data_IF_741780899238
#
_entry.id   IF_741780899238
#
_cell.length_a   1.000
_cell.length_b   1.000
_cell.length_c   1.000
_cell.angle_alpha   90.00
_cell.angle_beta   90.00
_cell.angle_gamma   90.00
#
_symmetry.space_group_name_H-M   'P 1'
#
loop_
_entity.id
_entity.type
_entity.pdbx_description
1 polymer ?
#
# COMPACT_ATOMS: atom_id res chain seq x y z
N UNK A 1 -13.73 2.64 23.87
CA UNK A 1 -13.31 2.76 22.18
C UNK A 1 -12.25 2.29 21.88
N UNK A 2 -11.58 1.42 21.08
CA UNK A 2 -10.41 0.83 20.64
C UNK A 2 -10.13 1.57 19.82
N UNK A 3 -8.66 1.56 19.71
CA UNK A 3 -7.44 1.84 18.42
C UNK A 3 -8.30 1.45 16.94
N UNK A 4 -8.70 -0.07 17.02
CA UNK A 4 -9.61 -0.86 15.42
C UNK A 4 -10.89 0.78 15.24
N UNK A 5 -11.40 0.52 16.36
CA UNK A 5 -12.85 1.25 16.77
C UNK A 5 -12.56 2.87 15.97
N UNK A 6 -12.23 3.84 16.64
CA UNK A 6 -11.13 4.82 16.34
C UNK A 6 -10.77 5.11 14.89
N UNK A 7 -9.31 3.96 14.08
CA UNK A 7 -9.05 3.98 12.87
C UNK A 7 -10.16 3.91 11.66
N UNK A 8 -11.38 2.76 12.38
CA UNK A 8 -12.21 2.31 11.24
C UNK A 8 -13.43 3.84 11.44
N UNK A 9 -13.44 4.43 11.76
CA UNK A 9 -14.43 5.57 12.10
C UNK A 9 -13.41 6.52 11.32
N UNK A 10 -12.71 7.02 11.36
CA UNK A 10 -11.81 7.97 9.84
C UNK A 10 -11.37 6.64 8.76
N UNK A 11 -11.24 5.77 8.64
CA UNK A 11 -10.89 5.02 7.28
C UNK A 11 -12.28 4.70 6.70
N UNK A 12 -12.88 4.33 7.34
CA UNK A 12 -13.97 4.04 6.46
C UNK A 12 -14.54 5.36 5.37
N UNK A 13 -14.42 6.26 5.38
CA UNK A 13 -14.93 7.22 4.27
C UNK A 13 -13.34 7.80 3.39
N UNK A 14 -12.20 6.99 3.36
CA UNK A 14 -11.11 7.33 2.62
C UNK A 14 -11.12 6.00 1.28
N UNK A 15 -10.80 6.59 0.07
CA UNK A 15 -10.42 6.20 -0.97
C UNK A 15 -9.50 5.65 -1.16
N UNK A 16 -8.61 5.95 -0.04
CA UNK A 16 -7.15 5.20 -0.13
C UNK A 16 -7.38 4.13 0.77
N UNK A 17 -6.19 2.77 0.37
CA UNK A 17 -6.74 1.67 1.39
C UNK A 17 -5.47 1.81 2.85
N UNK A 18 -6.57 1.29 3.51
CA UNK A 18 -5.87 1.53 5.05
C UNK A 18 -5.55 0.13 5.70
N UNK A 19 -5.19 -0.35 6.30
CA UNK A 19 -4.97 -1.52 6.85
C UNK A 19 -4.14 -1.02 8.34
N UNK A 20 -4.57 -2.21 9.42
CA UNK A 20 -4.48 -1.18 10.84
C UNK A 20 -3.96 -2.82 11.24
N UNK A 21 -2.72 -3.10 11.79
CA UNK A 21 -2.30 -4.57 12.26
C UNK A 21 -1.82 -4.07 13.67
N UNK A 22 -1.44 -5.53 14.57
CA UNK A 22 -0.75 -5.69 15.90
C UNK A 22 0.91 -5.26 15.33
N UNK A 23 1.64 -5.72 16.05
CA UNK A 23 2.88 -4.91 16.36
C UNK A 23 3.80 -6.25 16.31
N UNK A 24 3.58 -7.77 16.01
CA UNK A 24 3.92 -9.09 15.58
C UNK A 24 4.88 -8.70 14.83
N UNK A 25 6.37 -8.44 14.36
CA UNK A 25 6.95 -8.62 13.14
C UNK A 25 7.18 -10.29 12.96
N UNK A 26 7.55 -11.50 13.88
CA UNK A 26 7.98 -12.14 13.66
C UNK A 26 6.67 -13.13 12.99
N UNK A 27 7.54 -14.26 12.27
CA UNK A 27 7.17 -15.00 10.89
C UNK A 27 5.58 -15.85 11.64
N UNK A 28 4.59 -15.79 11.13
CA UNK A 28 4.23 -15.13 9.47
C UNK A 28 4.11 -13.87 10.07
N UNK A 29 4.53 -12.80 10.57
CA UNK A 29 4.23 -11.35 10.29
C UNK A 29 3.24 -10.93 11.17
N UNK A 30 2.73 -9.46 11.28
CA UNK A 30 1.73 -8.71 11.96
C UNK A 30 0.18 -8.92 11.50
N UNK A 31 -0.61 -9.12 12.52
CA UNK A 31 -1.84 -9.67 12.26
C UNK A 31 -2.53 -8.35 12.16
N UNK A 32 -3.42 -8.49 10.91
CA UNK A 32 -4.46 -7.29 10.30
C UNK A 32 -5.45 -7.35 11.92
N UNK A 33 -5.55 -6.26 12.25
CA UNK A 33 -6.83 -6.08 12.79
C UNK A 33 -7.87 -5.22 12.68
N UNK A 34 -7.71 -4.41 11.24
CA UNK A 34 -8.68 -3.76 10.38
C UNK A 34 -8.33 -3.54 9.11
N UNK A 35 -8.93 -3.82 8.00
CA UNK A 35 -8.89 -2.98 6.58
C UNK A 35 -10.30 -2.40 6.10
N UNK A 36 -9.80 -0.89 5.80
CA UNK A 36 -11.25 -0.33 5.47
C UNK A 36 -11.91 -0.43 3.90
N UNK A 37 -13.31 -0.16 3.38
CA UNK A 37 -13.85 -0.29 2.07
C UNK A 37 -12.64 -0.52 1.13
N UNK A 38 -11.64 0.68 1.10
CA UNK A 38 -10.44 0.71 -0.33
C UNK A 38 -10.09 -0.30 -0.63
N UNK A 39 -9.38 -0.75 0.51
CA UNK A 39 -8.87 -1.99 1.35
C UNK A 39 -9.23 -3.01 -0.33
N UNK A 40 -10.40 -3.31 0.51
CA UNK A 40 -10.98 -4.35 -0.19
C UNK A 40 -11.60 -4.23 -2.13
N UNK A 41 -11.90 -2.69 -2.16
CA UNK A 41 -11.75 -2.81 -3.42
C UNK A 41 -10.76 -3.17 -4.31
N UNK A 42 -9.52 -2.51 -3.96
CA UNK A 42 -7.93 -2.61 -4.64
C UNK A 42 -7.51 -4.47 -4.50
N UNK A 43 -8.10 -4.76 -3.05
CA UNK A 43 -7.35 -6.01 -3.42
C UNK A 43 -8.08 -7.18 -3.76
N UNK A 44 -9.19 -6.73 -3.49
CA UNK A 44 -10.39 -7.88 -3.90
C UNK A 44 -10.54 -9.00 -2.97
N UNK A 45 -10.24 -8.44 -1.91
CA UNK A 45 -10.72 -9.29 -0.40
C UNK A 45 -11.58 -8.74 0.25
N UNK A 46 -12.50 -9.33 0.44
CA UNK A 46 -13.54 -8.88 1.70
C UNK A 46 -12.42 -8.44 3.10
N UNK A 47 -12.82 -7.84 4.35
CA UNK A 47 -12.54 -7.29 5.10
C UNK A 47 -12.25 -8.26 5.95
N UNK A 48 -13.32 -9.26 5.93
CA UNK A 48 -13.48 -10.58 6.75
C UNK A 48 -12.65 -11.75 6.35
N UNK A 49 -12.12 -11.74 5.11
CA UNK A 49 -11.34 -12.83 4.87
C UNK A 49 -9.86 -12.79 5.17
N UNK A 50 -9.82 -11.15 5.71
CA UNK A 50 -8.06 -10.67 5.95
C UNK A 50 -7.50 -10.85 7.13
N UNK A 51 -8.69 -10.26 8.42
CA UNK A 51 -8.51 -10.19 9.16
C UNK A 51 -8.17 -11.43 10.44
N UNK A 52 -7.55 -11.55 11.03
CA UNK A 52 -6.59 -12.57 12.00
C UNK A 52 -5.37 -13.03 10.91
N UNK A 53 -5.31 -12.23 9.53
CA UNK A 53 -4.46 -13.38 8.47
C UNK A 53 -3.22 -11.77 8.96
N UNK A 54 -1.61 -12.63 8.22
CA UNK A 54 -0.51 -11.87 7.64
C UNK A 54 -1.16 -10.65 6.76
N UNK A 55 -0.62 -9.47 6.67
CA UNK A 55 -0.50 -8.62 5.34
C UNK A 55 0.28 -9.39 3.97
N UNK A 56 0.84 -10.68 4.15
CA UNK A 56 2.00 -11.49 3.36
C UNK A 56 0.60 -12.28 2.67
N UNK A 57 -1.01 -12.19 2.79
CA UNK A 57 -1.44 -12.76 1.58
C UNK A 57 -1.66 -12.26 0.66
N UNK A 58 -1.34 -11.02 0.63
CA UNK A 58 -1.20 -10.22 -0.71
C UNK A 58 -0.22 -10.26 -1.20
N UNK A 59 0.59 -11.24 -0.84
CA UNK A 59 2.66 -11.87 -1.71
C UNK A 59 2.36 -12.58 -2.60
N UNK A 60 2.48 -12.99 -3.67
CA UNK A 60 2.42 -13.92 -4.52
C UNK A 60 3.88 -14.44 -5.21
N UNK A 61 3.98 -15.10 -6.44
CA UNK A 61 5.25 -15.19 -7.26
C UNK A 61 6.12 -14.65 -7.74
N UNK A 62 5.94 -13.50 -7.80
CA UNK A 62 6.41 -12.35 -8.21
C UNK A 62 6.81 -11.27 -7.24
N UNK A 63 6.41 -11.18 -6.42
CA UNK A 63 6.98 -10.29 -4.72
C UNK A 63 8.05 -10.81 -4.28
N UNK A 64 9.32 -9.27 -5.01
CA UNK A 64 10.48 -9.51 -4.27
C UNK A 64 11.14 -9.81 -2.97
N UNK A 65 11.10 -11.40 -2.46
CA UNK A 65 11.34 -11.84 -0.78
C UNK A 65 12.98 -10.40 -0.30
N UNK A 66 13.41 -10.03 -1.43
CA UNK A 66 14.29 -9.44 -0.34
C UNK A 66 13.56 -7.87 -0.35
N UNK A 67 12.83 -7.22 -0.84
CA UNK A 67 11.68 -6.31 -0.48
C UNK A 67 11.29 -6.74 0.66
N UNK A 68 10.43 -7.70 1.10
CA UNK A 68 9.67 -8.20 2.10
C UNK A 68 11.03 -8.14 3.07
N UNK A 69 11.78 -8.76 3.28
CA UNK A 69 12.19 -9.05 4.39
C UNK A 69 13.05 -7.26 4.85
N UNK A 70 13.45 -6.31 3.71
CA UNK A 70 13.52 -5.21 4.20
C UNK A 70 12.80 -4.19 5.18
N UNK A 71 11.09 -4.32 4.78
CA UNK A 71 10.28 -4.14 5.15
C UNK A 71 10.06 -4.49 6.64
N UNK A 72 10.34 -5.85 7.11
CA UNK A 72 10.31 -6.16 8.49
C UNK A 72 11.57 -5.87 9.23
N UNK A 73 12.62 -5.40 8.63
CA UNK A 73 13.82 -4.86 9.25
C UNK A 73 13.94 -3.51 9.15
N UNK A 74 13.14 -2.53 8.25
CA UNK A 74 13.16 -1.04 8.79
C UNK A 74 11.50 -0.67 9.30
N UNK A 75 11.13 -1.63 9.81
CA UNK A 75 9.65 -1.09 10.85
C UNK A 75 10.47 -1.71 12.03
N UNK A 76 11.51 -2.64 12.34
CA UNK A 76 11.90 -3.00 13.74
C UNK A 76 13.15 -2.11 13.43
N UNK A 77 13.87 -1.32 13.20
CA UNK A 77 14.57 -0.49 13.23
C UNK A 77 13.91 1.20 13.28
N UNK A 78 13.51 1.73 11.87
CA UNK A 78 13.05 2.86 12.30
C UNK A 78 11.41 3.26 12.49
N UNK A 79 10.88 1.99 12.93
CA UNK A 79 9.52 2.24 13.02
C UNK A 79 8.59 2.38 11.65
N UNK A 80 9.10 2.97 10.83
CA UNK A 80 8.34 3.46 9.28
C UNK A 80 8.84 2.90 8.49
N UNK A 81 7.91 2.20 7.47
CA UNK A 81 8.90 2.04 6.30
C UNK A 81 7.66 2.57 4.68
N UNK A 82 8.22 2.91 4.37
CA UNK A 82 7.86 3.54 2.71
C UNK A 82 8.38 2.81 1.53
N UNK A 83 7.62 2.65 0.53
CA UNK A 83 7.90 1.93 -0.65
C UNK A 83 7.14 1.34 -1.51
N UNK A 84 7.77 0.67 -2.68
CA UNK A 84 6.57 0.08 -3.66
C UNK A 84 7.06 -1.51 -3.80
N UNK A 85 5.95 -2.53 -3.70
CA UNK A 85 5.68 -4.10 -3.68
C UNK A 85 4.88 -4.21 -4.57
N UNK A 86 5.26 -5.60 -5.40
CA UNK A 86 4.10 -6.32 -6.21
C UNK A 86 3.58 -7.43 -5.49
N UNK A 87 2.16 -6.98 -5.59
CA UNK A 87 0.99 -7.36 -4.61
C UNK A 87 0.29 -8.30 -5.31
N UNK A 88 -0.53 -9.17 -5.12
CA UNK A 88 -1.61 -10.04 -5.66
C UNK A 88 -3.00 -9.92 -5.31
N UNK A 89 -4.15 -9.16 -5.99
CA UNK A 89 -5.78 -9.73 -5.69
C UNK A 89 -5.95 -10.80 -5.67
N UNK A 90 -6.79 -10.82 -4.94
CA UNK A 90 -7.78 -12.40 -5.33
C UNK A 90 -7.96 -13.06 -6.00
N UNK A 91 -7.78 -12.70 -7.42
CA UNK A 91 -8.20 -13.30 -8.60
C UNK A 91 -6.84 -14.00 -9.03
N UNK A 92 -5.64 -13.17 -8.29
CA UNK A 92 -4.35 -13.55 -9.06
C UNK A 92 -3.89 -12.17 -9.85
N UNK A 93 -4.57 -11.54 -9.97
CA UNK A 93 -3.87 -10.06 -10.98
C UNK A 93 -2.90 -9.53 -10.08
N UNK A 94 -1.63 -9.63 -10.63
CA UNK A 94 -0.27 -8.37 -10.28
C UNK A 94 -0.57 -7.36 -10.30
N UNK A 95 -0.77 -6.45 -9.20
CA UNK A 95 0.09 -4.76 -9.19
C UNK A 95 1.19 -4.62 -8.12
N UNK A 96 1.37 -3.12 -8.59
CA UNK A 96 2.31 -2.78 -7.80
C UNK A 96 1.39 -2.10 -6.61
N UNK A 97 2.44 -2.00 -5.31
CA UNK A 97 1.25 -1.46 -3.89
C UNK A 97 2.59 -0.26 -3.53
N UNK A 98 2.23 0.71 -3.75
CA UNK A 98 2.93 1.77 -2.52
C UNK A 98 2.61 1.33 -1.67
N UNK A 99 3.23 1.64 -0.34
CA UNK A 99 2.91 0.95 1.25
C UNK A 99 3.67 2.39 1.78
N UNK A 100 2.85 3.02 2.22
CA UNK A 100 3.45 3.92 3.45
C UNK A 100 3.01 3.88 5.38
N UNK A 101 4.25 2.81 5.81
CA UNK A 101 3.47 2.58 6.92
C UNK A 101 4.03 3.10 7.84
N UNK A 102 2.89 3.23 9.29
CA UNK A 102 3.27 4.58 10.80
C UNK A 102 3.19 3.24 11.75
N UNK A 103 4.03 4.09 12.95
CA UNK A 103 3.64 2.85 13.76
C UNK A 103 2.46 4.12 14.38
N UNK A 104 1.68 3.47 15.29
CA UNK A 104 0.71 4.16 16.04
C UNK A 104 1.66 4.21 17.20
N UNK A 105 1.84 5.27 18.47
CA UNK A 105 2.44 4.86 19.65
C UNK A 105 1.22 5.34 20.86
N UNK A 106 1.48 4.44 21.67
CA UNK A 106 1.21 4.76 22.88
C UNK A 106 2.02 5.65 23.75
N UNK A 107 0.88 6.15 25.15
CA UNK A 107 1.26 7.09 25.80
C UNK A 107 3.27 6.97 25.95
N UNK A 108 3.74 5.82 26.42
CA UNK A 108 4.78 5.64 26.79
C UNK A 108 5.79 5.61 25.38
N UNK A 109 5.71 6.50 24.43
CA UNK A 109 6.19 6.38 22.88
C UNK A 109 5.74 5.07 22.00
N UNK A 110 5.82 3.35 22.70
CA UNK A 110 5.94 2.31 22.23
C UNK A 110 4.99 2.31 21.04
N UNK A 111 5.68 1.66 20.24
CA UNK A 111 4.15 1.38 19.12
C UNK A 111 3.18 0.15 19.49
N UNK A 112 1.93 0.54 19.65
CA UNK A 112 0.89 -0.96 20.06
C UNK A 112 0.22 -1.18 18.69
N UNK A 113 0.38 -0.44 17.54
CA UNK A 113 -0.37 -0.90 16.11
C UNK A 113 0.56 -0.25 15.30
N UNK A 114 0.36 -0.84 13.70
CA UNK A 114 1.19 -0.26 12.82
C UNK A 114 -0.35 0.23 11.75
N UNK A 115 -0.08 1.64 11.06
CA UNK A 115 -1.10 1.82 10.29
C UNK A 115 -0.54 1.96 8.85
N UNK A 116 -0.81 1.29 8.22
CA UNK A 116 -0.36 0.74 6.33
C UNK A 116 -1.37 2.11 5.57
N UNK A 117 -0.89 2.79 4.88
CA UNK A 117 -1.47 3.57 3.72
C UNK A 117 -1.03 2.88 2.47
N UNK A 118 -2.26 2.16 1.51
CA UNK A 118 -1.89 1.76 0.36
C UNK A 118 -2.43 2.17 -0.92
N UNK A 119 -1.69 1.95 -1.92
CA UNK A 119 -2.08 2.84 -2.99
C UNK A 119 -1.51 1.80 -4.30
N UNK A 120 -2.51 1.05 -5.26
CA UNK A 120 -2.16 1.04 -6.54
C UNK A 120 -1.47 2.13 -7.43
N UNK A 121 -0.05 2.04 -7.44
CA UNK A 121 0.57 2.29 -8.83
C UNK A 121 1.15 2.36 -9.78
N UNK A 122 1.48 2.57 -11.02
CA UNK A 122 2.48 2.10 -12.24
C UNK A 122 3.51 3.17 -12.17
N UNK A 123 4.31 2.48 -12.45
CA UNK A 123 5.82 2.79 -13.33
C UNK A 123 5.64 4.13 -14.22
N UNK A 124 6.28 5.12 -14.00
CA UNK A 124 6.54 6.31 -14.75
C UNK A 124 7.37 6.06 -16.24
N UNK A 125 6.98 6.35 -17.45
CA UNK A 125 7.20 5.94 -18.56
C UNK A 125 8.46 7.05 -18.65
N UNK A 126 9.70 7.13 -19.08
CA UNK A 126 11.23 8.09 -19.25
C UNK A 126 12.15 7.79 -18.07
N UNK A 127 13.14 8.35 -17.97
CA UNK A 127 14.40 8.62 -17.59
C UNK A 127 13.69 9.31 -15.95
N UNK A 128 14.33 8.64 -14.53
CA UNK A 128 13.62 9.13 -13.40
C UNK A 128 13.86 10.80 -12.96
N UNK A 129 13.30 11.82 -12.86
CA UNK A 129 13.40 12.74 -12.18
C UNK A 129 14.07 12.52 -10.85
N UNK A 130 15.80 13.00 -10.46
CA UNK A 130 16.23 12.85 -9.28
C UNK A 130 15.40 12.31 -8.04
N UNK A 131 15.45 11.08 -7.86
CA UNK A 131 14.49 10.97 -6.40
C UNK A 131 13.62 9.96 -6.39
N UNK A 132 13.20 8.59 -5.29
CA UNK A 132 12.14 8.03 -5.61
C UNK A 132 10.78 8.65 -5.87
N UNK A 133 10.67 9.39 -4.99
CA UNK A 133 9.15 10.12 -5.52
C UNK A 133 9.13 10.29 -7.66
N UNK A 134 9.59 10.42 -8.05
CA UNK A 134 9.54 10.64 -9.62
C UNK A 134 8.99 9.32 -10.09
N UNK A 135 9.17 7.86 -9.61
CA UNK A 135 9.37 7.10 -10.42
C UNK A 135 7.76 6.40 -10.30
N UNK A 136 6.62 6.68 -9.62
CA UNK A 136 5.50 6.31 -9.60
C UNK A 136 4.91 6.79 -9.71
N UNK A 137 3.10 6.42 -10.18
CA UNK A 137 2.14 7.65 -9.79
C UNK A 137 1.14 6.66 -9.68
N UNK A 138 0.12 7.14 -8.90
CA UNK A 138 -0.97 6.51 -8.88
C UNK A 138 -1.88 6.52 -10.33
N UNK A 139 -2.59 4.82 -9.43
CA UNK A 139 -3.56 4.85 -10.47
C UNK A 139 -4.83 5.36 -10.39
N UNK A 140 -5.17 6.23 -10.84
CA UNK A 140 -6.47 7.00 -10.81
C UNK A 140 -7.66 6.46 -11.64
N UNK A 141 -8.86 6.45 -10.78
CA UNK A 141 -9.95 6.10 -11.78
C UNK A 141 -10.88 7.07 -12.43
N UNK A 142 -10.03 8.05 -13.39
CA UNK A 142 -10.09 8.73 -14.19
C UNK A 142 -9.02 8.53 -15.24
N UNK A 143 -9.36 7.70 -16.51
CA UNK A 143 -8.40 7.11 -16.99
C UNK A 143 -8.24 5.52 -17.75
N UNK A 144 -9.04 5.43 -18.10
CA UNK A 144 -9.18 5.07 -20.12
C UNK A 144 -8.58 5.97 -20.64
N UNK A 145 -7.90 5.31 -21.60
CA UNK A 145 -6.62 6.28 -22.24
C UNK A 145 -7.68 6.68 -23.82
N UNK A 146 -7.72 8.24 -23.35
CA UNK A 146 -7.97 8.86 -24.43
C UNK A 146 -6.98 8.87 -25.61
N UNK A 147 -7.01 7.80 -26.11
CA UNK A 147 -6.77 8.23 -27.77
C UNK A 147 -6.80 9.64 -27.98
N UNK A 148 -6.23 10.99 -28.02
CA UNK A 148 -6.54 12.05 -28.89
C UNK A 148 -4.86 11.73 -29.63
N UNK A 149 -5.14 11.17 -31.06
CA UNK A 149 -4.31 11.96 -32.36
C UNK A 149 -4.02 13.22 -31.84
N UNK A 150 -3.07 13.76 -32.42
CA UNK A 150 -2.52 14.11 -33.15
C UNK A 150 -1.13 15.16 -33.23
N UNK A 151 -0.58 14.52 -34.28
CA UNK A 151 0.34 15.03 -34.53
C UNK A 151 0.32 16.02 -35.28
N UNK A 152 0.93 17.25 -34.97
CA UNK A 152 1.18 18.31 -36.12
C UNK A 152 2.30 19.28 -35.41
N UNK A 153 3.38 19.97 -36.16
CA UNK A 153 4.19 20.34 -35.91
C UNK A 153 4.08 21.99 -36.03
N UNK A 154 4.57 22.94 -34.95
CA UNK A 154 4.09 24.02 -35.03
C UNK A 154 5.61 24.80 -35.93
N UNK A 155 5.33 24.76 -36.68
CA UNK A 155 7.06 25.34 -38.00
C UNK A 155 7.46 26.73 -37.06
N UNK A 156 8.50 27.10 -37.39
CA UNK A 156 9.46 28.19 -36.95
C UNK A 156 8.62 30.04 -37.62
N UNK A 157 9.03 31.26 -37.17
CA UNK A 157 9.32 31.58 -37.08
C UNK A 157 9.72 32.95 -36.18
#
# INVERSE_FOLDING_TARGET
MTIAELVRLFADPLDVAVVLTDCDLERPGPTILYANPAFARMSGFAAAEVLGSSPRVLQGPGTNQQATKLVARTLRGEGRFHGVLENYRKDGEAYLCEIDVRPICGADGRPVAFIAFEREVVRRRGRPSQGAAGRYRPVTEAGLPTLTRDDEPVLFA
#
